data_IF_669601475698
#
_entry.id   IF_669601475698
#
_cell.length_a   1.000
_cell.length_b   1.000
_cell.length_c   1.000
_cell.angle_alpha   90.00
_cell.angle_beta   90.00
_cell.angle_gamma   90.00
#
_symmetry.space_group_name_H-M   'P 1'
#
loop_
_entity.id
_entity.type
_entity.pdbx_description
1 polymer ?
#
# COMPACT_ATOMS: atom_id res chain seq x y z
N UNK A 1 12.93 17.27 7.76
CA UNK A 1 11.46 16.51 6.67
C UNK A 1 12.28 15.17 5.84
N UNK A 2 11.90 14.68 6.17
CA UNK A 2 12.79 12.68 5.56
C UNK A 2 12.03 12.80 3.99
N UNK A 3 11.25 13.71 3.51
CA UNK A 3 10.78 13.46 2.13
C UNK A 3 10.83 14.24 1.52
N UNK A 4 11.07 15.84 2.03
CA UNK A 4 11.70 17.08 0.88
C UNK A 4 11.38 17.05 -0.20
N UNK A 5 10.51 17.76 -1.16
CA UNK A 5 10.24 17.67 -2.34
C UNK A 5 10.42 16.17 -3.35
N UNK A 6 9.64 15.08 -2.47
CA UNK A 6 10.01 13.67 -3.19
C UNK A 6 8.35 13.47 -3.74
N UNK A 7 8.00 13.19 -4.52
CA UNK A 7 6.64 12.62 -5.21
C UNK A 7 6.25 11.46 -5.19
N UNK A 8 5.19 11.24 -4.11
CA UNK A 8 4.78 9.83 -3.74
C UNK A 8 3.24 9.90 -4.28
N UNK A 9 2.99 8.41 -5.25
CA UNK A 9 2.01 7.78 -5.69
C UNK A 9 1.49 6.83 -4.47
N UNK A 10 0.09 7.31 -4.37
CA UNK A 10 -0.36 6.54 -2.79
C UNK A 10 -1.75 5.72 -3.49
N UNK A 11 -1.80 4.57 -3.82
CA UNK A 11 -3.36 3.51 -4.00
C UNK A 11 -3.76 3.23 -3.35
N UNK A 12 -5.39 3.63 -3.29
CA UNK A 12 -6.15 3.75 -1.73
C UNK A 12 -5.82 4.70 -0.78
N UNK A 13 -4.88 6.10 -1.48
CA UNK A 13 -5.11 7.28 -0.63
C UNK A 13 -6.51 7.96 -0.01
N UNK A 14 -7.48 7.43 -0.43
CA UNK A 14 -8.40 8.36 0.28
C UNK A 14 -9.13 7.90 1.85
N UNK A 15 -8.98 6.41 2.17
CA UNK A 15 -9.44 6.46 3.30
C UNK A 15 -7.69 5.54 4.16
N UNK A 16 -8.50 5.26 5.16
CA UNK A 16 -7.46 3.83 6.49
C UNK A 16 -6.20 4.63 6.04
N UNK A 17 -5.37 3.35 5.86
CA UNK A 17 -4.11 3.47 5.72
C UNK A 17 -3.24 3.64 4.61
N UNK A 18 -3.89 4.19 3.62
CA UNK A 18 -3.56 5.23 2.53
C UNK A 18 -3.33 6.57 3.09
N UNK A 19 -4.84 6.87 3.64
CA UNK A 19 -4.89 8.41 3.89
C UNK A 19 -4.09 8.62 5.04
N UNK A 20 -3.41 7.95 6.19
CA UNK A 20 -2.88 7.97 6.95
C UNK A 20 -1.25 8.01 6.83
N UNK A 21 -0.74 7.48 5.86
CA UNK A 21 0.47 6.98 4.89
C UNK A 21 0.27 8.78 4.14
N UNK A 22 -0.74 9.24 3.26
CA UNK A 22 -0.26 10.70 2.73
C UNK A 22 0.07 11.47 3.64
N UNK A 23 -1.16 11.40 4.82
CA UNK A 23 -0.90 12.45 5.96
C UNK A 23 0.17 12.74 6.75
N UNK A 24 0.89 11.49 6.64
CA UNK A 24 2.57 11.42 7.54
C UNK A 24 3.39 12.19 6.08
N UNK A 25 3.15 11.22 4.78
CA UNK A 25 4.58 11.87 3.90
C UNK A 25 3.94 13.25 3.56
N UNK A 26 3.07 14.09 3.75
CA UNK A 26 2.53 15.64 3.74
C UNK A 26 3.18 16.37 4.75
N UNK A 27 3.41 15.46 6.10
CA UNK A 27 4.29 16.33 7.26
C UNK A 27 5.75 16.16 6.65
N UNK A 28 5.87 15.33 6.21
CA UNK A 28 7.54 14.81 5.68
C UNK A 28 8.02 15.79 4.19
N UNK A 29 7.18 16.60 3.91
CA UNK A 29 7.19 17.36 2.90
C UNK A 29 7.17 16.97 1.69
N UNK A 30 6.50 15.42 1.51
CA UNK A 30 6.34 14.89 -0.07
C UNK A 30 5.69 15.41 -0.69
N UNK A 31 5.33 15.63 -1.99
CA UNK A 31 4.16 16.24 -2.88
C UNK A 31 3.25 14.72 -3.01
N UNK A 32 1.82 15.22 -3.03
CA UNK A 32 1.09 13.24 -3.38
C UNK A 32 0.38 13.92 -4.40
N UNK A 33 0.27 12.05 -4.96
CA UNK A 33 -0.70 11.44 -6.11
C UNK A 33 -1.29 10.61 -5.49
N UNK A 34 -2.56 11.13 -5.19
CA UNK A 34 -3.54 9.87 -4.51
C UNK A 34 -4.66 9.16 -5.80
N UNK A 35 -4.60 7.71 -5.43
CA UNK A 35 -5.24 7.30 -6.58
C UNK A 35 -6.69 6.59 -6.06
N UNK A 36 -7.77 6.40 -5.78
CA UNK A 36 -8.73 5.64 -5.47
C UNK A 36 -9.75 5.43 -6.23
N UNK A 37 -10.97 4.89 -5.66
CA UNK A 37 -12.03 4.80 -6.49
C UNK A 37 -12.82 5.44 -6.12
N UNK A 38 -12.93 5.97 -4.65
CA UNK A 38 -14.00 6.88 -3.77
C UNK A 38 -13.84 8.26 -4.04
N UNK A 39 -14.41 8.41 -4.66
CA UNK A 39 -14.87 10.44 -4.87
C UNK A 39 -14.19 10.73 -3.71
N UNK A 40 -14.29 10.23 -2.25
CA UNK A 40 -13.67 11.57 -1.21
C UNK A 40 -11.97 11.73 -1.72
N UNK A 41 -11.60 11.31 -2.30
CA UNK A 41 -10.08 11.47 -2.49
C UNK A 41 -9.87 12.67 -3.23
N UNK A 42 -10.65 13.37 -3.55
CA UNK A 42 -11.43 15.34 -3.96
C UNK A 42 -11.09 16.10 -2.86
N UNK A 43 -11.98 16.12 -1.75
CA UNK A 43 -11.72 16.27 -0.52
C UNK A 43 -10.51 16.29 0.15
N UNK A 44 -9.78 15.07 0.24
CA UNK A 44 -8.55 14.73 0.98
C UNK A 44 -7.44 15.48 0.44
N UNK A 45 -7.47 15.47 -1.44
CA UNK A 45 -6.49 16.48 -1.83
C UNK A 45 -6.45 17.64 -1.72
N UNK A 46 -7.96 18.31 -1.79
CA UNK A 46 -8.25 19.46 -1.33
C UNK A 46 -7.67 20.21 -0.14
N UNK A 47 -7.85 19.34 1.14
CA UNK A 47 -7.64 19.51 2.39
C UNK A 47 -6.01 19.62 2.48
N UNK A 48 -5.04 18.82 1.66
CA UNK A 48 -3.88 18.96 1.68
C UNK A 48 -3.03 19.90 1.02
N UNK A 49 -3.92 20.43 -0.18
CA UNK A 49 -3.80 21.82 -1.00
C UNK A 49 -3.93 23.11 -0.05
N UNK A 50 -4.70 23.10 0.98
CA UNK A 50 -5.12 23.84 1.54
C UNK A 50 -4.11 24.11 3.03
N UNK A 51 -3.66 23.14 3.46
CA UNK A 51 -2.41 23.08 4.36
C UNK A 51 -1.20 22.96 3.77
N UNK A 52 -1.24 23.81 2.49
CA UNK A 52 0.28 24.08 1.79
C UNK A 52 1.02 22.57 1.24
N UNK A 53 0.51 21.32 1.56
CA UNK A 53 0.98 20.09 0.55
C UNK A 53 0.53 19.70 -0.57
N UNK A 54 1.35 20.08 -2.09
CA UNK A 54 0.80 20.18 -3.01
C UNK A 54 0.06 18.40 -3.56
N UNK A 55 -1.29 18.58 -3.53
CA UNK A 55 -1.80 16.75 -3.78
C UNK A 55 -2.61 17.49 -5.33
N UNK A 56 -2.50 15.95 -5.84
CA UNK A 56 -3.33 15.71 -6.78
C UNK A 56 -4.60 14.03 -6.43
N UNK A 57 -5.40 14.34 -6.60
CA UNK A 57 -6.27 13.24 -7.07
C UNK A 57 -6.91 12.39 -8.28
N UNK A 58 -6.50 11.43 -8.30
CA UNK A 58 -7.39 11.09 -9.47
C UNK A 58 -8.49 9.34 -9.18
N UNK A 59 -9.19 9.92 -9.58
CA UNK A 59 -10.17 8.44 -9.79
C UNK A 59 -9.85 7.00 -10.60
N UNK A 60 -9.26 6.50 -9.95
CA UNK A 60 -8.58 5.17 -11.00
C UNK A 60 -8.51 4.05 -9.86
N UNK A 61 -9.28 3.24 -10.83
CA UNK A 61 -8.81 1.74 -10.45
C UNK A 61 -7.97 0.77 -10.72
N UNK A 62 -7.06 0.53 -9.83
CA UNK A 62 -5.53 -0.36 -9.95
C UNK A 62 -6.21 -1.42 -10.83
N UNK A 63 -7.10 -2.09 -11.18
CA UNK A 63 -7.54 -2.89 -12.10
C UNK A 63 -7.44 -2.98 -13.40
N UNK A 64 -7.74 -1.72 -13.65
CA UNK A 64 -7.76 -0.85 -15.26
C UNK A 64 -6.60 -0.51 -15.93
N UNK A 65 -5.66 -1.33 -16.31
CA UNK A 65 -4.67 -1.11 -16.76
C UNK A 65 -4.27 -0.10 -17.67
N UNK A 66 -5.28 0.63 -18.92
CA UNK A 66 -5.37 1.73 -18.83
C UNK A 66 -5.62 3.05 -18.48
N UNK A 67 -6.40 2.98 -16.95
CA UNK A 67 -6.64 4.09 -16.09
C UNK A 67 -5.34 4.34 -16.01
N UNK A 68 -4.37 2.99 -15.38
CA UNK A 68 -3.26 3.09 -14.14
C UNK A 68 -2.02 4.33 -15.63
N UNK A 69 -2.18 2.89 -16.68
CA UNK A 69 -0.95 3.94 -17.47
C UNK A 69 -1.22 5.71 -18.00
N UNK A 70 -2.45 5.80 -18.05
CA UNK A 70 -3.04 7.11 -18.42
C UNK A 70 -2.77 8.18 -17.19
N UNK A 71 -3.33 7.77 -16.22
CA UNK A 71 -3.15 8.47 -14.51
C UNK A 71 -1.22 8.72 -14.69
N UNK A 72 -0.87 7.19 -14.81
CA UNK A 72 0.76 7.91 -14.64
C UNK A 72 1.27 8.68 -15.25
N UNK A 73 0.61 9.06 -16.95
CA UNK A 73 1.40 9.59 -17.84
C UNK A 73 0.75 11.14 -17.37
N UNK A 74 -0.06 11.01 -16.87
CA UNK A 74 -0.49 12.47 -16.14
C UNK A 74 -0.11 12.87 -14.84
N UNK A 75 0.19 11.92 -14.19
CA UNK A 75 1.21 12.50 -13.22
C UNK A 75 2.46 12.75 -13.42
N UNK A 76 3.03 12.26 -14.23
CA UNK A 76 4.28 12.63 -15.13
C UNK A 76 4.15 14.04 -15.48
N UNK A 77 3.11 14.33 -16.35
CA UNK A 77 3.18 15.73 -16.64
C UNK A 77 2.87 16.84 -15.70
N UNK A 78 2.18 16.59 -14.67
CA UNK A 78 2.15 17.45 -13.20
C UNK A 78 2.87 17.41 -12.32
N UNK A 79 4.36 16.49 -12.61
CA UNK A 79 4.92 16.66 -11.27
C UNK A 79 6.47 16.42 -11.97
N UNK A 80 6.84 15.53 -13.47
CA UNK A 80 8.00 15.60 -14.17
C UNK A 80 8.76 13.94 -13.99
N UNK A 81 8.67 13.67 -12.22
CA UNK A 81 8.72 12.39 -11.85
C UNK A 81 7.92 11.53 -10.69
N UNK A 82 7.62 10.40 -10.72
CA UNK A 82 7.14 9.65 -9.27
C UNK A 82 8.29 8.99 -8.68
N UNK A 83 9.05 9.48 -7.22
CA UNK A 83 9.93 8.64 -6.67
C UNK A 83 9.46 7.60 -5.30
N UNK A 84 8.54 8.17 -5.39
CA UNK A 84 7.52 6.83 -4.41
C UNK A 84 6.21 6.21 -4.84
N UNK A 85 6.17 4.61 -4.59
CA UNK A 85 5.38 4.24 -5.11
C UNK A 85 4.61 3.23 -3.81
N UNK A 86 3.35 3.49 -3.52
CA UNK A 86 2.71 3.04 -2.34
C UNK A 86 1.70 2.26 -3.50
N UNK A 87 1.91 0.84 -3.26
CA UNK A 87 0.94 -0.08 -3.69
C UNK A 87 0.31 -0.33 -1.97
N UNK A 88 -1.12 0.39 -1.69
CA UNK A 88 -1.88 0.07 -0.40
C UNK A 88 -3.45 -0.45 -1.18
N UNK A 89 -3.49 0.02 -1.69
CA UNK A 89 -5.06 -0.48 -2.70
C UNK A 89 -5.44 -1.90 -2.20
N UNK A 90 -6.65 -2.53 -1.40
CA UNK A 90 -7.01 -3.59 -1.58
C UNK A 90 -8.39 -3.63 -0.66
N UNK A 91 -8.78 -5.01 -1.11
CA UNK A 91 -10.24 -5.75 -0.72
C UNK A 91 -9.81 -6.86 0.08
N UNK A 92 -11.12 -7.31 0.66
CA UNK A 92 -11.01 -8.58 1.21
C UNK A 92 -12.78 -9.27 0.84
N UNK A 93 -12.94 -10.40 0.30
CA UNK A 93 -13.85 -11.23 0.35
C UNK A 93 -13.90 -12.86 0.55
N UNK A 94 -13.94 -12.74 2.40
CA UNK A 94 -13.53 -13.66 3.14
C UNK A 94 -14.83 -14.53 2.90
N UNK A 95 -14.44 -15.90 2.81
CA UNK A 95 -15.15 -17.26 2.50
C UNK A 95 -14.48 -17.86 2.83
N UNK A 96 -14.89 -19.17 3.64
CA UNK A 96 -14.23 -20.62 4.00
C UNK A 96 -13.98 -21.27 2.07
N UNK A 97 -13.35 -22.33 1.96
CA UNK A 97 -12.38 -22.63 0.59
C UNK A 97 -13.63 -23.34 -0.15
N UNK A 98 -14.36 -23.86 0.79
CA UNK A 98 -15.76 -24.71 0.43
C UNK A 98 -16.96 -24.21 -0.11
N UNK A 99 -16.87 -23.23 0.59
CA UNK A 99 -17.69 -21.80 -0.27
C UNK A 99 -17.24 -20.97 -1.26
N UNK A 100 -16.11 -20.24 -1.46
CA UNK A 100 -15.74 -19.20 -1.73
C UNK A 100 -16.44 -19.96 -3.42
N UNK A 101 -16.70 -18.89 -3.47
CA UNK A 101 -17.36 -18.48 -5.45
C UNK A 101 -16.25 -18.27 -6.44
N UNK A 102 -16.08 -18.31 -7.52
CA UNK A 102 -15.36 -17.74 -8.92
C UNK A 102 -14.99 -15.90 -8.39
N UNK A 103 -16.03 -15.27 -8.17
CA UNK A 103 -16.05 -13.82 -8.45
C UNK A 103 -15.58 -13.18 -7.34
N UNK A 104 -15.75 -14.04 -6.17
CA UNK A 104 -15.07 -13.59 -5.09
C UNK A 104 -13.49 -14.09 -4.86
N UNK A 105 -12.92 -15.04 -5.63
CA UNK A 105 -11.56 -14.84 -5.66
C UNK A 105 -10.98 -14.10 -6.63
N UNK A 106 -11.57 -13.97 -8.12
CA UNK A 106 -11.27 -12.84 -8.85
C UNK A 106 -11.11 -11.70 -8.86
N UNK A 107 -12.00 -10.96 -8.04
CA UNK A 107 -12.22 -9.73 -7.30
C UNK A 107 -11.13 -9.30 -6.52
N UNK A 108 -10.68 -10.17 -5.47
CA UNK A 108 -9.67 -10.12 -4.60
C UNK A 108 -8.24 -10.03 -5.40
N UNK A 109 -7.96 -11.31 -5.98
CA UNK A 109 -6.85 -11.31 -6.84
C UNK A 109 -7.15 -10.15 -8.15
N UNK A 110 -7.58 -9.67 -8.78
CA UNK A 110 -7.58 -7.95 -9.63
C UNK A 110 -7.37 -6.88 -8.78
N UNK A 111 -7.51 -6.82 -7.73
CA UNK A 111 -7.28 -5.45 -6.81
C UNK A 111 -6.29 -5.73 -6.34
N UNK A 112 -5.71 -6.88 -4.97
CA UNK A 112 -4.67 -7.12 -4.23
C UNK A 112 -3.31 -7.95 -5.27
N UNK A 113 -3.34 -8.28 -6.35
CA UNK A 113 -2.54 -8.56 -6.99
C UNK A 113 -2.03 -7.91 -8.18
N UNK A 114 -3.06 -8.10 -9.52
CA UNK A 114 -3.00 -7.83 -10.39
C UNK A 114 -2.88 -6.07 -10.62
N UNK A 115 -3.35 -5.21 -9.85
CA UNK A 115 -3.36 -4.27 -9.20
C UNK A 115 -2.10 -3.30 -8.79
N UNK A 116 -1.29 -4.08 -8.47
CA UNK A 116 0.32 -3.98 -7.45
C UNK A 116 0.80 -3.76 -8.95
N UNK A 117 0.82 -5.31 -9.47
CA UNK A 117 1.51 -5.50 -10.66
C UNK A 117 1.74 -4.47 -11.76
N UNK A 118 0.18 -4.05 -12.56
CA UNK A 118 -0.10 -2.64 -13.00
C UNK A 118 0.56 -1.24 -12.99
N UNK A 119 0.28 -0.86 -11.54
CA UNK A 119 1.25 0.00 -11.05
C UNK A 119 2.50 -0.40 -10.78
N UNK A 120 2.95 -0.80 -10.30
CA UNK A 120 4.71 -1.25 -10.36
C UNK A 120 4.94 -1.18 -11.81
N UNK A 121 4.51 -1.69 -12.58
CA UNK A 121 5.37 -1.81 -14.22
C UNK A 121 4.81 -0.65 -14.47
N UNK A 122 3.63 0.33 -15.14
CA UNK A 122 3.30 1.40 -15.29
C UNK A 122 4.82 2.48 -14.21
N UNK A 123 4.78 2.80 -13.52
CA UNK A 123 5.99 3.80 -12.43
C UNK A 123 7.50 3.21 -12.69
N UNK A 124 7.31 1.55 -13.06
CA UNK A 124 9.29 1.30 -12.58
C UNK A 124 10.01 2.07 -13.63
N UNK A 125 9.40 2.12 -15.01
CA UNK A 125 10.18 2.82 -15.94
C UNK A 125 10.33 4.29 -15.71
N UNK A 126 9.91 4.99 -15.30
CA UNK A 126 9.74 6.06 -14.53
C UNK A 126 11.05 6.38 -13.78
N UNK A 127 10.76 5.82 -12.58
CA UNK A 127 12.21 5.35 -11.53
C UNK A 127 13.50 5.05 -12.01
N UNK A 128 13.57 4.34 -13.19
CA UNK A 128 14.72 3.45 -14.16
C UNK A 128 15.28 4.65 -14.52
N UNK A 129 14.53 5.54 -15.18
CA UNK A 129 15.37 6.87 -15.80
C UNK A 129 15.63 7.98 -15.28
N UNK A 130 15.16 7.96 -13.95
CA UNK A 130 15.48 8.94 -12.74
C UNK A 130 16.82 8.34 -12.02
N UNK A 131 16.83 7.14 -12.28
CA UNK A 131 17.64 6.28 -11.33
C UNK A 131 17.83 6.43 -9.83
N UNK A 132 16.19 6.60 -9.40
CA UNK A 132 15.90 6.74 -7.75
C UNK A 132 14.61 5.88 -7.86
N UNK A 133 14.14 5.14 -6.71
CA UNK A 133 12.62 4.58 -6.33
C UNK A 133 12.93 4.28 -5.40
N UNK A 134 11.28 4.32 -4.69
CA UNK A 134 10.94 3.32 -3.43
C UNK A 134 9.78 3.08 -3.85
N UNK A 135 9.53 2.01 -4.11
CA UNK A 135 8.55 1.06 -4.18
C UNK A 135 8.20 0.07 -3.10
N UNK A 136 7.16 0.41 -2.36
CA UNK A 136 6.36 -0.26 -0.96
C UNK A 136 5.02 -0.79 -1.02
N UNK A 137 4.81 -2.22 -1.44
CA UNK A 137 3.80 -2.79 -1.49
C UNK A 137 2.96 -3.31 0.57
N UNK A 138 1.81 -3.24 0.39
CA UNK A 138 0.63 -4.02 1.19
C UNK A 138 0.73 -5.26 0.96
N UNK A 139 1.28 -5.70 1.91
CA UNK A 139 1.09 -7.63 2.12
C UNK A 139 0.17 -7.25 3.19
N UNK A 140 0.64 -8.37 4.44
CA UNK A 140 -0.61 -8.61 5.30
C UNK A 140 0.45 -9.92 6.15
N UNK A 141 0.24 -9.62 7.40
CA UNK A 141 0.80 -10.80 8.70
C UNK A 141 0.17 -12.23 8.13
N UNK A 142 -1.34 -12.29 7.74
CA UNK A 142 -2.06 -13.03 7.18
C UNK A 142 -1.22 -14.10 6.33
N UNK A 143 -0.71 -13.32 5.72
CA UNK A 143 0.31 -14.32 4.45
C UNK A 143 1.57 -14.93 4.80
N UNK A 144 2.08 -14.52 6.50
CA UNK A 144 3.05 -15.87 7.25
C UNK A 144 2.48 -16.67 8.13
N UNK A 145 1.11 -16.23 8.00
CA UNK A 145 0.50 -17.17 9.15
C UNK A 145 -0.61 -18.05 8.90
N UNK A 146 -1.38 -17.31 7.57
CA UNK A 146 -2.39 -17.87 7.49
C UNK A 146 -3.60 -17.30 7.90
N UNK A 147 -5.17 -17.22 7.57
CA UNK A 147 -6.32 -16.75 8.40
C UNK A 147 -7.38 -18.06 7.76
N UNK A 148 -8.16 -18.00 8.43
CA UNK A 148 -9.79 -18.93 8.62
C UNK A 148 -10.32 -17.86 7.14
N UNK A 149 -10.81 -18.77 6.27
CA UNK A 149 -11.90 -18.14 5.01
C UNK A 149 -11.28 -17.12 4.41
N UNK A 150 -10.09 -17.11 4.13
CA UNK A 150 -9.41 -16.06 3.50
C UNK A 150 -7.86 -16.78 2.75
N UNK A 151 -8.48 -17.69 2.02
CA UNK A 151 -7.70 -18.62 0.59
C UNK A 151 -7.64 -17.53 -0.41
N UNK A 152 -8.37 -16.26 -1.07
CA UNK A 152 -8.34 -15.61 -2.21
C UNK A 152 -6.98 -14.80 -1.32
N UNK A 153 -7.44 -13.66 -0.46
CA UNK A 153 -6.70 -12.46 0.43
C UNK A 153 -5.23 -13.44 0.33
N UNK A 154 -5.06 -14.52 1.46
CA UNK A 154 -3.46 -14.78 1.56
C UNK A 154 -2.53 -15.21 0.38
N UNK A 155 -3.49 -15.38 -0.43
CA UNK A 155 -2.41 -16.23 -1.84
C UNK A 155 -2.19 -14.15 -2.46
N UNK A 156 -2.36 -13.79 -2.48
CA UNK A 156 -2.48 -12.39 -3.18
C UNK A 156 -1.28 -11.93 -2.29
N UNK A 157 -1.52 -11.74 -0.99
CA UNK A 157 -1.10 -11.11 -0.02
C UNK A 157 0.79 -12.02 0.45
N UNK A 158 0.76 -12.88 -0.02
CA UNK A 158 1.80 -13.68 0.21
C UNK A 158 2.87 -13.69 -1.25
N UNK A 159 1.79 -13.80 -2.09
CA UNK A 159 2.73 -13.27 -4.12
C UNK A 159 3.21 -11.93 -3.79
N UNK A 160 2.80 -10.95 -3.16
CA UNK A 160 3.14 -9.79 -3.18
C UNK A 160 4.87 -9.89 -2.27
N UNK A 161 4.92 -11.01 -1.22
CA UNK A 161 6.22 -11.36 -0.49
C UNK A 161 6.91 -11.42 -1.60
N UNK A 162 6.58 -12.39 -2.35
CA UNK A 162 7.38 -12.83 -3.77
C UNK A 162 7.72 -12.05 -4.77
N UNK A 163 7.03 -11.47 -5.22
CA UNK A 163 7.36 -10.67 -6.27
C UNK A 163 8.36 -9.29 -5.70
N UNK A 164 7.70 -8.82 -4.37
CA UNK A 164 8.89 -7.80 -3.67
C UNK A 164 10.29 -8.03 -4.26
N UNK A 165 10.47 -9.49 -3.55
CA UNK A 165 11.91 -10.10 -3.53
C UNK A 165 12.46 -10.09 -5.00
N UNK A 166 11.63 -10.52 -6.30
CA UNK A 166 12.40 -10.43 -7.44
C UNK A 166 12.29 -9.27 -8.60
N UNK A 167 11.45 -7.97 -7.42
CA UNK A 167 11.83 -6.57 -8.10
C UNK A 167 13.12 -5.98 -7.54
N UNK A 168 13.12 -6.05 -6.19
CA UNK A 168 14.30 -5.76 -5.57
C UNK A 168 15.67 -6.63 -6.32
N UNK A 169 15.74 -7.27 -6.81
CA UNK A 169 16.80 -7.75 -7.87
C UNK A 169 16.50 -7.18 -9.33
N UNK A 170 15.67 -7.37 -9.88
CA UNK A 170 15.81 -6.74 -11.16
C UNK A 170 16.40 -5.17 -11.01
N UNK A 171 15.50 -4.49 -10.26
CA UNK A 171 15.49 -2.81 -10.30
C UNK A 171 16.64 -2.33 -8.94
N UNK A 172 17.21 -3.06 -8.66
CA UNK A 172 18.43 -2.82 -7.60
C UNK A 172 19.45 -1.95 -8.58
N UNK A 173 19.94 -1.96 -9.61
CA UNK A 173 20.86 -1.75 -10.78
C UNK A 173 20.36 -0.16 -10.68
N UNK A 174 18.74 0.11 -10.79
CA UNK A 174 18.82 1.95 -10.78
C UNK A 174 18.52 2.32 -9.66
N UNK A 175 18.69 2.06 -8.34
CA UNK A 175 18.79 2.86 -7.35
C UNK A 175 17.37 2.84 -6.83
N UNK A 176 16.33 1.17 -7.16
CA UNK A 176 15.12 1.47 -6.73
C UNK A 176 15.36 0.44 -5.55
N UNK A 177 14.48 0.93 -4.57
CA UNK A 177 14.45 -0.24 -3.80
C UNK A 177 13.13 -0.74 -3.35
N UNK A 178 12.82 -1.96 -3.20
CA UNK A 178 11.36 -2.79 -3.21
C UNK A 178 11.23 -3.27 -2.05
N UNK A 179 9.99 -2.87 -1.13
CA UNK A 179 10.27 -3.35 -0.27
C UNK A 179 8.20 -3.74 -0.02
N UNK A 180 7.60 -4.62 0.89
CA UNK A 180 6.34 -4.74 1.33
C UNK A 180 6.41 -4.83 2.79
N UNK A 181 4.82 -4.25 3.17
CA UNK A 181 5.00 -4.39 4.73
C UNK A 181 3.93 -5.47 4.89
N UNK A 182 4.10 -6.18 6.08
CA UNK A 182 2.79 -7.16 6.48
C UNK A 182 2.53 -6.38 7.99
N UNK A 183 1.14 -5.47 7.69
CA UNK A 183 0.47 -5.22 8.69
C UNK A 183 -0.15 -6.21 9.89
N UNK A 184 -0.52 -5.86 11.06
CA UNK A 184 -1.30 -6.93 11.62
C UNK A 184 -2.82 -6.81 11.63
N UNK A 185 -3.41 -6.30 13.16
CA UNK A 185 -4.69 -6.25 12.72
C UNK A 185 -4.69 -4.49 13.18
N UNK A 186 -5.00 -3.33 12.10
CA UNK A 186 -4.88 -2.24 12.87
C UNK A 186 -6.75 -1.40 12.62
N UNK A 187 -6.98 -0.83 13.35
CA UNK A 187 -8.09 0.06 13.18
C UNK A 187 -8.09 0.73 12.36
N UNK A 188 -9.29 0.36 11.41
CA UNK A 188 -9.58 0.82 10.09
C UNK A 188 -11.11 0.66 10.32
N UNK A 189 -12.14 1.89 9.05
CA UNK A 189 -12.97 1.35 8.38
C UNK A 189 -13.71 -0.26 8.02
N UNK A 190 -12.38 -0.62 7.18
CA UNK A 190 -12.85 -1.89 7.32
C UNK A 190 -12.67 -3.00 8.06
N UNK A 191 -11.85 -3.05 9.15
CA UNK A 191 -11.62 -3.96 10.71
C UNK A 191 -12.87 -3.56 11.12
N UNK A 192 -13.26 -2.30 11.74
CA UNK A 192 -14.25 -1.70 12.49
C UNK A 192 -15.83 -2.27 12.35
N UNK A 193 -16.19 -2.73 10.88
CA UNK A 193 -17.36 -3.83 10.60
C UNK A 193 -17.21 -5.03 11.21
N UNK A 194 -15.61 -5.70 11.63
CA UNK A 194 -15.92 -7.17 12.56
C UNK A 194 -17.15 -6.55 13.85
N UNK A 195 -17.43 -7.70 14.02
CA UNK A 195 -18.00 -7.39 14.97
C UNK A 195 -17.29 -7.82 16.62
N UNK A 196 -17.87 -7.26 17.61
CA UNK A 196 -16.52 -6.46 19.09
C UNK A 196 -16.20 -8.20 19.73
N UNK A 197 -17.10 -9.06 19.31
CA UNK A 197 -16.41 -10.38 20.21
C UNK A 197 -15.14 -10.75 19.25
N UNK A 198 -15.23 -10.40 17.84
CA UNK A 198 -14.38 -11.38 17.13
C UNK A 198 -12.95 -10.09 17.43
N UNK A 199 -13.19 -8.82 17.52
CA UNK A 199 -12.07 -8.08 17.47
C UNK A 199 -11.37 -8.43 19.01
N UNK A 200 -12.27 -8.02 20.33
CA UNK A 200 -11.81 -8.98 21.72
C UNK A 200 -11.44 -9.85 21.86
N UNK A 201 -11.17 -10.96 20.79
CA UNK A 201 -10.81 -12.54 20.96
C UNK A 201 -9.51 -12.62 20.27
N UNK A 202 -9.21 -11.64 19.01
CA UNK A 202 -7.85 -11.13 18.65
C UNK A 202 -6.79 -11.12 19.38
N UNK A 203 -7.43 -9.99 20.48
CA UNK A 203 -6.23 -9.03 21.20
C UNK A 203 -5.25 -10.15 21.81
N UNK A 204 -6.06 -11.23 22.53
CA UNK A 204 -4.99 -12.57 23.44
C UNK A 204 -3.95 -13.09 22.24
N UNK A 205 -3.63 -12.80 21.06
CA UNK A 205 -3.05 -12.89 19.84
C UNK A 205 -2.00 -11.80 19.68
N UNK A 206 -1.92 -11.15 20.57
CA UNK A 206 -1.02 -9.81 19.88
C UNK A 206 -0.16 -9.82 21.25
N UNK A 207 1.16 -9.98 21.18
CA UNK A 207 1.79 -9.86 22.38
C UNK A 207 2.07 -8.35 22.88
N UNK A 208 1.55 -7.17 22.32
CA UNK A 208 1.49 -5.94 22.67
C UNK A 208 0.50 -5.34 23.15
N UNK A 209 -0.92 -6.50 23.53
CA UNK A 209 -2.33 -6.39 24.07
C UNK A 209 -2.82 -5.65 23.48
N UNK A 210 -3.30 -4.64 22.18
CA UNK A 210 -3.39 -4.03 21.14
C UNK A 210 -3.50 -3.89 19.78
N UNK A 211 -4.40 -3.46 19.46
CA UNK A 211 -4.46 -3.34 18.01
C UNK A 211 -3.35 -1.94 17.41
N UNK A 212 -3.30 -1.99 16.44
CA UNK A 212 -2.28 -1.00 16.04
C UNK A 212 -3.24 0.20 15.40
N UNK A 213 -2.97 1.05 14.91
CA UNK A 213 -3.29 2.28 14.25
C UNK A 213 -2.82 2.35 12.86
N UNK A 214 -3.75 2.99 12.41
CA UNK A 214 -3.17 3.55 10.35
C UNK A 214 -1.93 4.11 10.22
N UNK A 215 -1.33 5.02 11.70
CA UNK A 215 -0.66 5.91 11.85
C UNK A 215 1.12 4.76 11.92
N UNK A 216 0.63 3.59 12.67
CA UNK A 216 1.93 2.61 12.97
C UNK A 216 2.68 2.01 11.77
N UNK A 217 1.79 2.01 10.59
CA UNK A 217 2.14 1.26 9.34
C UNK A 217 2.73 2.51 8.76
N UNK A 218 1.60 3.77 8.53
CA UNK A 218 2.10 5.05 8.09
C UNK A 218 3.94 5.35 8.69
N UNK A 219 4.29 4.83 9.40
CA UNK A 219 5.58 5.14 9.86
C UNK A 219 6.71 3.91 9.32
N UNK A 220 5.93 2.85 9.49
CA UNK A 220 6.93 1.87 8.67
C UNK A 220 6.91 2.05 6.77
N UNK A 221 6.17 2.56 6.49
CA UNK A 221 5.45 3.31 4.95
C UNK A 221 7.00 4.40 4.73
N UNK A 222 6.89 5.38 5.63
CA UNK A 222 7.93 6.76 5.82
C UNK A 222 8.80 6.05 5.98
N UNK A 223 9.44 5.33 6.73
CA UNK A 223 10.87 4.36 6.76
C UNK A 223 11.28 4.05 5.44
N UNK A 224 10.76 2.95 5.23
CA UNK A 224 10.73 2.37 3.65
C UNK A 224 10.75 3.06 2.18
N UNK A 225 10.32 4.07 2.63
CA UNK A 225 10.01 5.59 1.13
C UNK A 225 11.63 6.40 1.81
N UNK A 226 11.86 6.57 2.96
CA UNK A 226 12.80 7.27 2.63
C UNK A 226 14.50 7.39 2.52
N UNK A 227 15.22 7.83 2.79
CA UNK A 227 16.72 7.84 2.05
C UNK A 227 17.66 6.65 3.17
N UNK A 228 17.14 6.71 4.51
CA UNK A 228 17.11 6.11 5.41
C UNK A 228 17.39 4.47 5.11
N UNK A 229 16.18 4.02 4.60
CA UNK A 229 15.83 2.93 4.18
C UNK A 229 17.19 2.65 2.38
N UNK A 230 18.00 3.40 2.21
CA UNK A 230 18.49 2.92 0.87
C UNK A 230 18.85 2.01 0.62
N UNK A 231 19.49 0.88 2.06
CA UNK A 231 20.28 -0.17 1.76
C UNK A 231 19.39 -1.08 2.34
N UNK A 232 18.04 -0.88 2.32
CA UNK A 232 16.59 -2.07 2.56
C UNK A 232 16.14 -2.18 1.82
N UNK A 233 16.19 -3.48 1.06
CA UNK A 233 15.48 -3.90 -0.29
C UNK A 233 15.29 -5.70 -0.37
N UNK A 234 13.86 -6.05 -1.04
CA UNK A 234 13.78 -7.06 -1.19
C UNK A 234 12.96 -8.09 0.36
N UNK A 235 12.87 -7.25 1.29
CA UNK A 235 12.32 -7.39 2.29
C UNK A 235 10.70 -7.32 2.98
N UNK A 236 10.21 -8.09 3.97
CA UNK A 236 8.92 -7.73 4.61
C UNK A 236 8.88 -7.59 5.33
N UNK A 237 8.61 -6.13 5.99
CA UNK A 237 8.56 -5.63 7.50
C UNK A 237 7.28 -6.27 8.13
N UNK A 238 6.96 -6.78 8.56
CA UNK A 238 5.89 -7.07 9.80
C UNK A 238 5.84 -6.32 11.05
N UNK A 239 4.93 -5.60 10.90
CA UNK A 239 3.88 -3.98 11.46
C UNK A 239 2.94 -4.96 12.28
N UNK A 240 2.66 -5.53 13.16
CA UNK A 240 1.85 -6.79 13.78
C UNK A 240 1.51 -6.74 15.49
N UNK A 241 2.24 -5.88 16.12
CA UNK A 241 2.33 -6.50 17.58
C UNK A 241 3.11 -7.93 17.97
N UNK A 242 3.53 -7.99 17.24
CA UNK A 242 4.28 -9.60 17.31
C UNK A 242 3.22 -10.57 17.10
N UNK A 243 2.53 -10.84 16.37
CA UNK A 243 1.12 -11.62 16.08
C UNK A 243 1.24 -12.75 14.87
N UNK A 244 2.30 -12.38 13.99
CA UNK A 244 3.06 -13.16 13.52
C UNK A 244 3.92 -13.91 13.59
N UNK A 245 3.75 -15.07 14.23
CA UNK A 245 5.00 -15.92 15.25
C UNK A 245 5.09 -17.28 14.09
#
# INVERSE_FOLDING_TARGET
>A
MRLKDKIALITGGANGIGLATATRFAKEGAKLILWDVSDKGNEVAERFNKEGCKAIFKKISVTDETQVQQGTAEALQDFGRIDILINNAGITKDRTLLKMNRQEWDDVIAVNLTGVFNCTQAVAPIMKENNYGRIVSASSNVAIRGNFGQTNYVATKSAIIGMTKVWAIELGKYNITVNCIAPGFIHTAMTDLMPEEVRKQSIPHIPLGHWGVPDDIANGYLYLASDEASFVSGICLTIDGGAAR
#
